data_IF_161554719927
#
_entry.id   IF_161554719927
#
_cell.length_a   1.000
_cell.length_b   1.000
_cell.length_c   1.000
_cell.angle_alpha   90.00
_cell.angle_beta   90.00
_cell.angle_gamma   90.00
#
_symmetry.space_group_name_H-M   'P 1'
#
loop_
_entity.id
_entity.type
_entity.pdbx_description
1 polymer ?
#
# COMPACT_ATOMS: atom_id res chain seq x y z
N UNK A 1 -11.34 1.81 -29.13
CA UNK A 1 -11.51 1.03 -27.66
C UNK A 1 -12.19 1.96 -26.42
N UNK A 2 -13.19 2.29 -26.68
CA UNK A 2 -13.93 2.86 -25.80
C UNK A 2 -14.25 1.65 -25.12
N UNK A 3 -14.10 1.43 -23.32
CA UNK A 3 -15.00 0.60 -22.19
C UNK A 3 -15.98 1.03 -22.45
N UNK A 4 -17.08 0.10 -22.65
CA UNK A 4 -18.60 -0.26 -22.82
C UNK A 4 -19.08 0.53 -21.14
N UNK A 5 -20.05 1.53 -21.57
CA UNK A 5 -20.67 1.63 -20.67
C UNK A 5 -21.25 0.70 -19.75
N UNK A 6 -21.91 -0.05 -20.60
CA UNK A 6 -22.59 -0.76 -19.73
C UNK A 6 -21.63 -1.57 -18.83
N UNK A 7 -20.65 -2.49 -19.08
CA UNK A 7 -19.76 -3.12 -18.42
C UNK A 7 -19.56 -1.92 -17.09
N UNK A 8 -18.80 -0.66 -17.06
CA UNK A 8 -18.63 0.12 -16.01
C UNK A 8 -19.92 -0.07 -14.94
N UNK A 9 -21.11 0.46 -15.48
CA UNK A 9 -22.36 0.24 -14.87
C UNK A 9 -21.91 -0.88 -14.05
N UNK A 10 -22.17 -1.89 -14.83
CA UNK A 10 -22.52 -3.19 -14.27
C UNK A 10 -21.45 -3.33 -13.32
N UNK A 11 -20.62 -3.19 -13.23
CA UNK A 11 -19.05 -3.42 -12.38
C UNK A 11 -19.61 -2.68 -11.33
N UNK A 12 -19.80 -1.00 -11.08
CA UNK A 12 -20.43 -0.27 -10.35
C UNK A 12 -21.12 -0.92 -9.45
N UNK A 13 -22.52 -1.07 -9.89
CA UNK A 13 -23.77 -1.75 -8.83
C UNK A 13 -23.04 -2.55 -8.30
N UNK A 14 -22.02 -3.75 -9.00
CA UNK A 14 -21.75 -5.08 -8.32
C UNK A 14 -20.89 -4.78 -7.30
N UNK A 15 -20.06 -3.45 -7.34
CA UNK A 15 -19.07 -3.46 -6.40
C UNK A 15 -19.86 -2.67 -4.88
N UNK A 16 -20.95 -1.64 -5.37
CA UNK A 16 -22.21 -1.80 -4.46
C UNK A 16 -22.86 -2.08 -3.71
N UNK A 17 -23.36 -3.19 -3.95
CA UNK A 17 -24.09 -4.32 -4.12
C UNK A 17 -23.39 -5.22 -3.08
N UNK A 18 -22.16 -6.06 -3.76
CA UNK A 18 -21.60 -6.74 -2.60
C UNK A 18 -20.45 -6.46 -1.92
N UNK A 19 -20.29 -5.45 -1.74
CA UNK A 19 -19.52 -4.91 -0.84
C UNK A 19 -19.65 -3.48 -0.30
N UNK A 20 -20.48 -3.60 0.68
CA UNK A 20 -21.24 -1.71 0.86
C UNK A 20 -20.59 -1.22 1.69
N UNK A 21 -19.61 -1.94 2.50
CA UNK A 21 -18.50 -0.90 2.99
C UNK A 21 -17.47 -0.27 2.33
N UNK A 22 -17.85 -0.29 1.04
CA UNK A 22 -16.50 0.34 -0.14
C UNK A 22 -17.31 1.57 -0.72
N UNK A 23 -16.77 2.41 -0.75
CA UNK A 23 -17.29 3.98 -1.70
C UNK A 23 -15.93 4.20 -2.52
N UNK A 24 -16.99 4.08 -3.77
CA UNK A 24 -16.55 4.17 -5.02
C UNK A 24 -17.03 5.07 -5.80
N UNK A 25 -16.12 5.70 -6.28
CA UNK A 25 -16.24 7.14 -7.07
C UNK A 25 -15.83 6.41 -8.53
N UNK A 26 -16.23 6.73 -10.00
CA UNK A 26 -16.05 6.66 -11.31
C UNK A 26 -15.08 8.23 -11.48
N UNK A 27 -14.06 8.41 -12.30
CA UNK A 27 -13.57 9.26 -12.58
C UNK A 27 -13.14 9.09 -14.09
N UNK A 28 -13.66 9.51 -15.43
CA UNK A 28 -13.23 9.78 -16.98
C UNK A 28 -11.83 10.71 -16.77
N UNK A 29 -11.24 9.98 -17.07
CA UNK A 29 -9.53 10.33 -17.71
C UNK A 29 -9.75 11.44 -18.92
N UNK A 30 -9.74 12.44 -18.90
CA UNK A 30 -9.70 13.31 -20.66
C UNK A 30 -8.89 13.23 -21.46
N UNK A 31 -7.75 12.90 -20.88
CA UNK A 31 -6.36 12.80 -22.00
C UNK A 31 -6.41 10.82 -22.45
N UNK A 32 -6.61 10.14 -21.72
CA UNK A 32 -6.31 8.86 -21.70
C UNK A 32 -7.64 7.73 -22.58
N UNK A 33 -8.81 9.07 -22.36
CA UNK A 33 -10.28 8.41 -22.32
C UNK A 33 -10.72 7.14 -21.68
N UNK A 34 -10.22 6.97 -20.59
CA UNK A 34 -10.53 5.77 -19.78
C UNK A 34 -10.91 5.91 -18.62
N UNK A 35 -11.87 5.49 -18.01
CA UNK A 35 -12.40 5.74 -16.58
C UNK A 35 -11.59 4.76 -15.37
N UNK A 36 -11.40 5.24 -14.49
CA UNK A 36 -11.08 5.15 -13.58
C UNK A 36 -11.40 4.65 -12.39
N UNK A 37 -11.89 3.54 -11.44
CA UNK A 37 -12.34 3.44 -10.18
C UNK A 37 -11.42 3.98 -9.03
N UNK A 38 -11.98 4.66 -8.39
CA UNK A 38 -11.84 5.35 -7.22
C UNK A 38 -12.24 4.86 -5.57
N UNK A 39 -11.54 4.06 -4.91
CA UNK A 39 -12.50 3.07 -4.32
C UNK A 39 -11.56 3.27 -2.88
N UNK A 40 -12.85 3.55 -1.73
CA UNK A 40 -12.11 3.94 -0.48
C UNK A 40 -13.13 3.45 0.50
N UNK A 41 -13.12 3.47 1.91
CA UNK A 41 -13.44 2.85 2.73
C UNK A 41 -13.49 4.06 4.15
N UNK A 42 -14.40 3.91 4.94
CA UNK A 42 -14.76 4.95 6.51
C UNK A 42 -13.90 3.59 6.86
N UNK A 43 -13.39 4.74 8.44
CA UNK A 43 -12.56 4.18 9.48
C UNK A 43 -13.63 2.96 9.95
N UNK A 44 -14.73 2.65 10.48
CA UNK A 44 -15.09 1.34 10.92
C UNK A 44 -15.26 0.89 10.04
N UNK A 45 -15.51 0.99 8.35
CA UNK A 45 -15.45 -0.51 8.04
C UNK A 45 -13.88 -0.88 7.65
N UNK A 46 -13.06 -0.06 7.76
CA UNK A 46 -11.66 -0.54 7.26
C UNK A 46 -11.37 -1.62 8.99
N UNK A 47 -11.56 -1.20 10.47
CA UNK A 47 -11.72 -2.29 11.34
C UNK A 47 -12.39 -3.22 11.22
N UNK A 48 -13.25 -3.02 10.33
CA UNK A 48 -14.10 -4.46 10.58
C UNK A 48 -13.28 -5.42 9.15
N UNK A 49 -12.73 -4.48 8.05
CA UNK A 49 -11.95 -5.64 7.44
C UNK A 49 -11.03 -6.07 7.91
N UNK A 50 -10.47 -5.33 8.59
CA UNK A 50 -9.16 -5.55 9.58
C UNK A 50 -8.97 -6.88 10.74
N UNK A 51 -10.41 -7.08 11.24
CA UNK A 51 -10.57 -7.98 11.96
C UNK A 51 -11.05 -9.12 10.65
N UNK A 52 -11.83 -9.08 9.79
CA UNK A 52 -12.19 -10.30 8.83
C UNK A 52 -10.68 -11.13 8.48
N UNK A 53 -9.59 -9.95 8.01
CA UNK A 53 -8.16 -10.23 7.45
C UNK A 53 -7.53 -10.68 8.85
N UNK A 54 -8.00 -10.76 9.86
CA UNK A 54 -7.17 -10.95 10.76
C UNK A 54 -5.66 -9.87 10.84
N UNK A 55 -5.44 -8.83 10.82
CA UNK A 55 -4.64 -8.23 10.38
C UNK A 55 -3.93 -8.20 12.07
N UNK A 56 -2.31 -8.22 11.71
CA UNK A 56 -1.90 -7.95 13.31
C UNK A 56 -1.60 -6.53 13.58
N UNK A 57 -1.58 -6.61 15.05
CA UNK A 57 -1.87 -5.07 15.32
C UNK A 57 -1.11 -4.94 16.65
N UNK A 58 0.00 -3.84 17.04
CA UNK A 58 0.26 -3.65 18.46
C UNK A 58 -0.31 -3.83 19.51
N UNK A 59 -0.26 -3.97 20.52
CA UNK A 59 -1.01 -4.11 21.84
C UNK A 59 -0.48 -3.05 22.86
N UNK A 60 -1.13 -2.55 23.47
CA UNK A 60 -0.36 -0.76 23.94
C UNK A 60 0.18 -2.27 25.49
N UNK A 61 1.86 -1.41 25.51
CA UNK A 61 2.12 -1.96 27.12
C UNK A 61 1.24 -2.65 28.27
N UNK A 62 0.40 -1.87 28.63
CA UNK A 62 -0.44 -2.30 29.70
C UNK A 62 -1.30 -3.26 29.84
N UNK A 63 -1.39 -3.85 28.83
CA UNK A 63 -1.68 -5.08 28.47
C UNK A 63 -1.14 -6.18 27.68
N UNK A 64 0.15 -6.05 28.15
CA UNK A 64 1.40 -7.18 27.67
C UNK A 64 2.04 -6.56 26.67
N UNK A 65 1.87 -5.98 25.77
CA UNK A 65 2.41 -5.27 24.64
C UNK A 65 2.34 -6.75 23.42
N UNK A 66 3.66 -6.38 22.28
CA UNK A 66 3.23 -7.20 21.57
C UNK A 66 2.64 -7.27 19.90
N UNK A 67 2.26 -8.21 19.65
CA UNK A 67 1.69 -8.07 18.35
C UNK A 67 0.68 -9.14 18.20
N UNK A 68 -0.69 -8.39 17.83
CA UNK A 68 -1.84 -9.86 18.12
C UNK A 68 -2.91 -9.49 17.21
N UNK A 69 -3.58 -10.83 16.46
CA UNK A 69 -4.78 -10.23 15.73
C UNK A 69 -5.44 -9.50 15.83
N UNK A 70 -6.13 -8.44 15.01
CA UNK A 70 -6.99 -7.61 16.00
C UNK A 70 -8.28 -7.81 15.67
N UNK A 71 -9.32 -7.59 16.63
CA UNK A 71 -10.52 -7.60 16.70
C UNK A 71 -11.24 -6.79 17.08
N UNK A 72 -12.61 -6.28 16.90
CA UNK A 72 -13.53 -5.39 16.95
C UNK A 72 -14.22 -5.52 18.39
N UNK A 73 -13.81 -6.30 18.97
CA UNK A 73 -14.71 -6.68 20.37
C UNK A 73 -13.59 -6.24 21.17
N UNK A 74 -12.59 -6.40 21.42
CA UNK A 74 -11.05 -5.89 22.14
C UNK A 74 -10.46 -4.96 21.75
N UNK A 75 -10.71 -3.78 20.99
CA UNK A 75 -10.35 -2.68 20.22
C UNK A 75 -8.91 -2.21 21.38
N UNK A 76 -9.73 -1.47 22.51
CA UNK A 76 -8.79 -0.88 23.31
C UNK A 76 -7.87 -1.50 24.15
N UNK A 77 -7.48 -2.47 23.35
CA UNK A 77 -6.19 -3.00 23.63
C UNK A 77 -5.06 -2.81 22.56
N UNK A 78 -5.68 -2.39 21.62
CA UNK A 78 -4.34 -1.95 20.46
C UNK A 78 -3.74 -0.36 20.77
N UNK A 79 -2.75 0.02 19.98
CA UNK A 79 -2.21 1.57 19.99
C UNK A 79 -2.67 2.04 19.66
N UNK A 80 -2.90 3.37 19.70
CA UNK A 80 -3.56 4.50 18.54
C UNK A 80 -4.50 4.29 17.98
N UNK A 81 -5.28 2.67 18.21
CA UNK A 81 -7.25 3.18 17.74
C UNK A 81 -7.88 3.87 17.94
N UNK A 82 -7.72 5.20 19.04
CA UNK A 82 -8.55 6.59 18.63
C UNK A 82 -7.97 7.51 17.30
N UNK A 83 -6.83 6.91 16.22
CA UNK A 83 -6.25 8.22 15.42
C UNK A 83 -6.52 7.25 14.19
N UNK A 84 -7.83 7.51 13.56
CA UNK A 84 -7.88 7.10 12.07
C UNK A 84 -6.76 7.19 11.29
N UNK A 85 -5.58 7.97 11.14
CA UNK A 85 -4.74 8.07 10.37
C UNK A 85 -3.69 7.84 10.94
N UNK A 86 -3.15 7.30 12.35
CA UNK A 86 -2.08 6.54 12.56
C UNK A 86 -2.02 4.98 12.57
N UNK A 87 -3.58 4.59 12.98
CA UNK A 87 -3.84 3.28 13.28
C UNK A 87 -4.03 2.20 12.00
N UNK A 88 -3.90 3.16 11.07
CA UNK A 88 -3.56 2.15 9.55
C UNK A 88 -2.80 2.59 8.64
N UNK A 89 -1.72 2.29 8.59
CA UNK A 89 -0.89 2.65 7.50
C UNK A 89 -1.89 2.64 6.33
N UNK A 90 -0.91 3.00 5.04
CA UNK A 90 -1.29 3.39 3.85
C UNK A 90 -1.51 2.18 2.99
N UNK A 91 -0.38 0.88 3.34
CA UNK A 91 -0.51 -0.23 2.78
C UNK A 91 -1.83 -1.42 3.40
N UNK A 92 -1.62 -1.01 4.80
CA UNK A 92 -2.81 -1.83 5.32
C UNK A 92 -4.36 -1.70 4.50
N UNK A 93 -4.62 -0.20 4.37
CA UNK A 93 -5.61 0.66 3.91
C UNK A 93 -5.93 -0.69 2.05
N UNK A 94 -4.82 -0.20 1.94
CA UNK A 94 -4.92 -1.03 0.29
C UNK A 94 -5.18 -2.41 0.54
N UNK A 95 -4.88 -3.05 1.83
CA UNK A 95 -4.68 -4.67 1.70
C UNK A 95 -6.08 -4.72 1.49
N UNK A 96 -6.84 -3.95 2.73
CA UNK A 96 -8.05 -4.47 3.19
C UNK A 96 -9.20 -4.51 1.79
N UNK A 97 -8.87 -2.99 1.39
CA UNK A 97 -9.87 -2.57 -0.16
C UNK A 97 -9.38 -4.32 -0.82
N UNK A 98 -8.34 -4.45 -1.56
CA UNK A 98 -7.69 -5.57 -2.16
C UNK A 98 -8.65 -6.65 -1.79
N UNK A 99 -8.54 -7.39 -0.30
CA UNK A 99 -8.93 -8.31 0.14
C UNK A 99 -10.48 -8.74 -0.17
N UNK A 100 -11.42 -7.09 -0.17
CA UNK A 100 -13.00 -6.91 -0.39
C UNK A 100 -12.56 -7.00 -1.57
N UNK A 101 -11.93 -7.17 -2.31
CA UNK A 101 -12.37 -6.86 -3.97
C UNK A 101 -12.17 -8.06 -4.72
N UNK A 102 -10.95 -8.80 -3.99
CA UNK A 102 -10.50 -10.27 -4.38
C UNK A 102 -11.44 -11.62 -4.04
N UNK A 103 -12.34 -10.87 -2.82
CA UNK A 103 -13.55 -12.02 -2.12
C UNK A 103 -14.82 -11.01 -3.06
N UNK A 104 -15.12 -10.26 -3.74
CA UNK A 104 -16.14 -10.36 -4.79
C UNK A 104 -16.73 -11.58 -5.58
N UNK A 105 -17.96 -11.97 -5.55
CA UNK A 105 -18.17 -13.30 -6.23
C UNK A 105 -19.48 -12.87 -6.90
N UNK A 106 -19.24 -13.47 -7.83
CA UNK A 106 -20.59 -13.10 -8.69
C UNK A 106 -21.49 -13.99 -7.98
N UNK A 107 -23.09 -13.44 -7.84
CA UNK A 107 -24.33 -14.08 -7.68
C UNK A 107 -25.08 -14.60 -8.63
N UNK A 108 -25.86 -15.58 -8.44
CA UNK A 108 -26.61 -16.40 -9.60
C UNK A 108 -27.48 -15.36 -10.28
N UNK A 109 -27.21 -15.99 -11.21
CA UNK A 109 -27.68 -15.38 -12.80
C UNK A 109 -26.99 -14.52 -13.59
N UNK A 110 -25.65 -13.86 -12.69
CA UNK A 110 -24.99 -12.66 -13.24
C UNK A 110 -24.67 -12.71 -14.80
N UNK A 111 -24.53 -11.90 -15.62
CA UNK A 111 -24.11 -11.83 -17.14
C UNK A 111 -23.80 -10.58 -17.44
N UNK A 112 -22.65 -10.83 -17.82
CA UNK A 112 -22.36 -9.84 -18.40
C UNK A 112 -21.56 -9.95 -19.83
N UNK A 113 -22.50 -8.80 -20.78
CA UNK A 113 -22.30 -9.88 -22.49
C UNK A 113 -22.49 -11.04 -22.51
N UNK A 114 -21.88 -11.69 -23.08
CA UNK A 114 -21.95 -13.26 -23.45
C UNK A 114 -21.12 -13.95 -22.45
N UNK A 115 -20.55 -13.12 -21.14
CA UNK A 115 -20.30 -14.03 -20.24
C UNK A 115 -21.21 -14.45 -19.01
N UNK A 116 -21.47 -15.92 -19.00
CA UNK A 116 -22.55 -16.27 -17.83
C UNK A 116 -21.56 -16.61 -16.53
N UNK A 117 -21.96 -15.70 -15.64
CA UNK A 117 -20.97 -16.45 -14.06
C UNK A 117 -21.23 -17.28 -13.61
N UNK A 118 -20.56 -18.26 -12.89
CA UNK A 118 -21.19 -19.40 -12.03
C UNK A 118 -21.45 -18.90 -10.66
N UNK A 119 -22.67 -19.10 -9.55
CA UNK A 119 -22.77 -18.63 -8.17
C UNK A 119 -21.30 -18.76 -8.02
N UNK A 120 -20.66 -17.99 -6.70
CA UNK A 120 -19.82 -17.86 -6.11
C UNK A 120 -18.52 -17.52 -7.07
N UNK A 121 -18.59 -17.81 -7.92
CA UNK A 121 -17.21 -17.26 -9.10
C UNK A 121 -16.44 -15.98 -8.56
N UNK A 122 -15.35 -15.94 -8.70
CA UNK A 122 -14.45 -14.54 -8.23
C UNK A 122 -14.68 -13.63 -9.38
N UNK A 123 -14.69 -12.16 -9.26
CA UNK A 123 -15.30 -11.41 -10.20
C UNK A 123 -14.06 -10.50 -10.26
N UNK A 124 -12.85 -10.90 -11.07
CA UNK A 124 -11.85 -10.34 -10.93
C UNK A 124 -11.56 -9.00 -12.24
N UNK A 125 -11.45 -8.08 -11.56
CA UNK A 125 -11.80 -6.72 -12.32
C UNK A 125 -10.70 -6.38 -13.80
N UNK A 126 -9.80 -7.25 -13.45
CA UNK A 126 -8.54 -7.03 -14.65
C UNK A 126 -8.83 -7.73 -16.03
N UNK A 127 -10.00 -8.43 -15.47
CA UNK A 127 -10.36 -9.02 -16.65
C UNK A 127 -11.37 -8.36 -17.65
N UNK A 128 -11.54 -7.28 -17.15
CA UNK A 128 -12.51 -6.42 -18.14
C UNK A 128 -11.87 -5.32 -18.43
N UNK A 129 -10.74 -5.50 -18.85
CA UNK A 129 -10.24 -4.26 -19.25
C UNK A 129 -10.00 -2.88 -18.46
N UNK A 130 -10.58 -2.89 -17.56
CA UNK A 130 -11.07 -1.60 -16.75
C UNK A 130 -9.78 -1.20 -15.75
N UNK A 131 -8.87 -0.14 -15.75
CA UNK A 131 -7.84 -0.14 -15.00
C UNK A 131 -8.83 0.31 -13.74
N UNK A 132 -8.93 -0.38 -12.48
CA UNK A 132 -8.96 0.10 -11.17
C UNK A 132 -7.95 0.90 -10.31
N UNK A 133 -8.06 1.93 -10.05
CA UNK A 133 -7.16 2.61 -9.27
C UNK A 133 -7.74 2.74 -7.80
N UNK A 134 -7.20 2.14 -6.93
CA UNK A 134 -7.11 1.89 -5.37
C UNK A 134 -6.79 3.38 -5.32
N UNK A 135 -7.36 4.10 -4.97
CA UNK A 135 -6.50 5.72 -4.88
C UNK A 135 -6.42 5.92 -3.30
N UNK A 136 -5.63 5.75 -2.96
CA UNK A 136 -5.20 6.49 -1.34
C UNK A 136 -5.04 8.03 -2.01
N UNK A 137 -5.96 8.59 -1.62
CA UNK A 137 -6.03 9.78 -0.71
C UNK A 137 -5.39 9.21 0.45
N UNK A 138 -4.30 9.73 1.16
CA UNK A 138 -4.65 10.93 1.97
C UNK A 138 -2.89 10.63 3.01
N UNK A 139 -1.93 9.96 1.89
CA UNK A 139 -0.37 10.42 2.72
C UNK A 139 0.33 11.15 2.01
N UNK A 140 0.48 11.24 1.09
CA UNK A 140 1.29 12.36 0.28
C UNK A 140 1.08 13.81 0.60
N UNK A 141 -0.19 14.11 1.41
CA UNK A 141 -0.73 15.81 1.55
C UNK A 141 0.12 15.99 2.99
N UNK A 142 -0.11 14.96 4.15
CA UNK A 142 0.41 14.54 5.18
C UNK A 142 1.59 14.72 5.30
N UNK A 143 2.43 14.16 4.43
CA UNK A 143 4.15 14.69 3.82
C UNK A 143 4.42 15.61 3.34
N UNK A 144 3.46 16.59 2.52
CA UNK A 144 3.05 17.42 1.51
C UNK A 144 2.69 18.82 2.34
N UNK A 145 2.39 19.14 3.66
CA UNK A 145 1.63 19.85 4.71
C UNK A 145 2.58 20.24 5.87
N UNK A 146 3.93 19.49 5.87
CA UNK A 146 4.81 19.92 6.71
C UNK A 146 5.45 21.12 6.28
N UNK A 147 4.81 22.45 6.68
CA UNK A 147 5.81 24.05 5.88
C UNK A 147 7.30 23.73 5.98
N UNK A 148 7.63 22.71 7.09
CA UNK A 148 9.52 22.95 7.17
C UNK A 148 9.75 21.80 6.07
N UNK A 149 9.77 22.24 4.78
CA UNK A 149 10.31 21.41 3.55
C UNK A 149 11.72 21.28 3.82
N UNK A 150 11.83 20.27 4.21
CA UNK A 150 13.46 19.49 4.59
C UNK A 150 14.13 18.61 3.64
N UNK A 151 12.85 18.40 2.84
CA UNK A 151 13.27 16.98 2.16
C UNK A 151 13.91 17.22 0.50
N UNK A 152 14.20 18.78 -0.29
CA UNK A 152 14.56 19.05 -1.13
C UNK A 152 16.02 20.05 -1.38
N UNK A 153 16.64 20.10 0.57
CA UNK A 153 17.64 21.31 0.10
C UNK A 153 18.96 21.13 1.06
N UNK A 154 18.82 19.74 1.48
CA UNK A 154 20.20 19.20 2.66
C UNK A 154 21.17 18.31 1.70
N UNK A 155 22.30 18.95 2.11
CA UNK A 155 23.12 18.59 1.87
C UNK A 155 23.50 16.96 1.26
N UNK A 156 24.04 15.90 0.15
CA UNK A 156 24.07 14.59 0.06
C UNK A 156 24.58 13.82 1.21
N UNK A 157 24.88 14.76 2.70
CA UNK A 157 25.74 13.78 3.23
C UNK A 157 24.80 14.02 4.81
N UNK A 158 23.53 14.73 4.98
CA UNK A 158 22.93 14.71 5.98
C UNK A 158 21.39 13.81 6.22
N UNK A 159 21.17 13.94 5.02
CA UNK A 159 19.53 13.20 5.06
C UNK A 159 19.55 12.13 4.86
N UNK A 160 19.02 11.55 6.22
CA UNK A 160 18.88 10.19 6.67
C UNK A 160 17.92 9.76 5.70
N UNK A 161 18.66 8.90 4.14
CA UNK A 161 17.29 7.56 4.00
C UNK A 161 16.38 7.64 4.47
N UNK A 162 14.66 8.06 3.87
CA UNK A 162 13.82 7.84 5.39
C UNK A 162 13.66 6.32 5.69
N UNK A 163 13.79 6.15 6.94
CA UNK A 163 13.71 4.98 7.95
C UNK A 163 12.90 4.45 7.00
N UNK A 164 13.37 2.60 6.96
CA UNK A 164 12.88 0.98 6.59
C UNK A 164 11.61 1.09 6.81
N UNK A 165 10.99 1.74 7.91
CA UNK A 165 9.66 1.53 8.31
C UNK A 165 9.05 2.61 7.90
N UNK A 166 9.40 3.47 7.73
CA UNK A 166 8.54 4.98 6.90
C UNK A 166 8.10 4.09 5.22
N UNK A 167 9.39 3.54 5.24
CA UNK A 167 9.00 2.85 3.46
C UNK A 167 8.08 1.89 3.84
N UNK A 168 8.34 1.06 4.61
CA UNK A 168 7.51 -0.01 4.49
C UNK A 168 5.94 -0.01 5.04
N UNK A 169 5.52 1.68 5.42
CA UNK A 169 4.01 1.92 6.20
C UNK A 169 3.47 2.38 4.43
N UNK A 170 4.16 2.42 3.47
CA UNK A 170 3.57 3.16 2.39
C UNK A 170 3.56 2.34 1.01
N UNK A 171 5.32 1.41 0.50
CA UNK A 171 5.13 0.52 -0.32
C UNK A 171 4.77 -0.65 -0.05
N UNK A 172 4.84 -1.12 1.28
CA UNK A 172 4.96 -2.35 2.04
C UNK A 172 6.47 -2.77 2.69
N UNK A 173 6.37 -3.82 3.37
CA UNK A 173 7.88 -4.88 3.60
C UNK A 173 8.52 -5.48 2.34
N UNK A 174 7.81 -5.48 1.01
CA UNK A 174 8.88 -6.05 -0.11
C UNK A 174 9.36 -4.97 -0.50
N UNK A 175 9.05 -3.53 -0.54
CA UNK A 175 9.88 -2.87 -1.36
C UNK A 175 11.07 -2.59 -0.11
N UNK A 176 10.45 -2.06 0.89
CA UNK A 176 11.46 -1.87 1.96
C UNK A 176 11.78 -2.41 2.41
N UNK A 177 12.23 -3.77 2.33
CA UNK A 177 13.01 -4.88 2.24
C UNK A 177 14.33 -4.94 1.29
N UNK A 178 14.10 -4.24 -0.58
CA UNK A 178 14.52 -4.30 -1.33
C UNK A 178 15.69 -3.20 -0.91
N UNK A 179 15.02 -1.61 -0.55
CA UNK A 179 15.56 -0.55 -0.19
C UNK A 179 16.98 -0.68 1.33
N UNK A 180 16.13 -1.68 2.41
CA UNK A 180 16.99 -1.77 4.02
C UNK A 180 18.43 -3.21 2.92
N UNK A 181 17.98 -3.73 2.34
CA UNK A 181 18.96 -4.62 1.17
C UNK A 181 20.01 -3.80 -0.11
N UNK A 182 19.77 -2.61 -0.18
CA UNK A 182 20.44 -1.99 -0.74
C UNK A 182 20.97 -1.14 -0.11
N UNK A 183 20.90 -0.62 1.15
CA UNK A 183 21.38 0.18 2.22
C UNK A 183 22.41 -0.81 3.10
N UNK A 184 22.37 -2.49 3.01
CA UNK A 184 23.61 -2.81 3.73
C UNK A 184 24.22 -3.34 2.34
N UNK A 185 23.92 -3.14 1.74
CA UNK A 185 25.22 -3.63 0.00
C UNK A 185 25.89 -2.68 0.28
N UNK A 186 25.53 -1.09 0.24
CA UNK A 186 25.97 -0.29 0.04
C UNK A 186 27.20 0.57 0.89
N UNK A 187 26.71 0.10 2.64
CA UNK A 187 27.60 -0.02 3.29
C UNK A 187 28.63 -1.14 2.93
N UNK A 188 28.14 -1.94 2.88
CA UNK A 188 29.39 -3.27 3.02
C UNK A 188 30.30 -3.10 2.25
N UNK A 189 30.02 -2.31 0.76
CA UNK A 189 30.83 -1.88 -0.56
C UNK A 189 32.01 -0.89 0.44
N UNK A 190 31.70 -0.06 1.31
CA UNK A 190 32.49 0.68 1.91
C UNK A 190 33.67 -0.11 2.47
N UNK A 191 33.81 -1.14 3.01
CA UNK A 191 34.95 -2.04 3.43
C UNK A 191 36.15 -2.64 2.36
N UNK A 192 35.58 -3.11 1.02
CA UNK A 192 36.92 -3.13 0.14
C UNK A 192 37.33 -2.16 -0.72
N UNK A 193 36.10 -0.95 -0.36
CA UNK A 193 36.68 0.27 -1.26
C UNK A 193 37.81 1.30 -0.51
N UNK A 194 38.06 0.51 0.81
CA UNK A 194 38.78 1.07 2.25
C UNK A 194 39.80 0.58 2.08
N UNK A 195 39.97 -0.71 1.78
CA UNK A 195 41.10 -1.81 1.37
C UNK A 195 41.25 -1.60 0.46
N UNK A 196 40.86 -1.28 -0.72
CA UNK A 196 41.17 -1.38 -1.97
C UNK A 196 41.90 0.28 -2.29
N UNK A 197 41.89 1.14 -1.54
CA UNK A 197 42.60 2.37 -1.57
C UNK A 197 43.41 2.54 -0.99
N UNK A 198 43.63 1.91 0.01
CA UNK A 198 44.88 1.58 1.13
C UNK A 198 45.98 0.63 0.05
N UNK A 199 45.26 -0.54 -0.25
CA UNK A 199 46.75 -1.40 -1.33
C UNK A 199 46.81 -0.71 -2.00
N UNK A 200 46.27 0.36 -3.25
CA UNK A 200 46.74 0.93 -4.09
C UNK A 200 47.60 2.25 -3.73
N UNK A 201 47.31 2.84 -3.10
CA UNK A 201 48.10 3.97 -2.25
C UNK A 201 50.13 3.13 -1.72
N UNK A 202 49.58 1.76 -1.47
CA UNK A 202 50.94 0.90 -1.02
C UNK A 202 51.66 0.44 -1.84
N UNK A 203 51.09 0.36 -3.05
CA UNK A 203 51.65 -0.87 -4.78
C UNK A 203 51.75 0.79 -5.35
N UNK A 204 51.45 2.25 -5.22
CA UNK A 204 52.15 3.17 -5.93
C UNK A 204 53.59 3.08 -5.42
N UNK A 205 53.72 3.21 -3.83
CA UNK A 205 54.54 3.59 -3.37
C UNK A 205 55.60 2.92 -3.64
N UNK A 206 55.12 1.49 -4.21
CA UNK A 206 56.81 1.19 -4.56
C UNK A 206 57.06 0.82 -5.67
N UNK A 207 56.26 1.42 -6.85
CA UNK A 207 56.67 1.78 -8.33
C UNK A 207 57.18 3.04 -8.39
N UNK A 208 57.68 3.84 -7.30
CA UNK A 208 57.88 5.33 -7.22
C UNK A 208 59.33 5.17 -6.74
N UNK A 209 59.95 4.18 -6.73
CA UNK A 209 61.47 3.75 -5.88
C UNK A 209 62.46 3.18 -6.88
#
# INVERSE_FOLDING_TARGET
DSTDDHTLLWLLNHIRLGIPELIVQVRHHKHTRVYAFFVTATYESLLRGADEMGLRKPVKAEFGGGMRSFSCEEDYIYENIESELEFFSSQERQSIIRYWLENLRAKQGESLHNIHFLEGQPINPGVFGVPFVVSLVDFWDSIRGDPDGVFWGAHPSEVPCPLPDDICDYFGVKIAMYFAWLGFYTSAMVYPAVLGSILYTFTDSDQVS
#
